data_IF_369118781860
#
_entry.id   IF_369118781860
#
_cell.length_a   1.000
_cell.length_b   1.000
_cell.length_c   1.000
_cell.angle_alpha   90.00
_cell.angle_beta   90.00
_cell.angle_gamma   90.00
#
_symmetry.space_group_name_H-M   'P 1'
#
loop_
_entity.id
_entity.type
_entity.pdbx_description
1 polymer ?
#
# COMPACT_ATOMS: atom_id res chain seq x y z
N UNK A 1 1.37 -25.48 -1.46
CA UNK A 1 1.97 -24.37 -0.58
C UNK A 1 3.76 -24.45 -1.18
N UNK A 2 3.95 -22.96 -1.96
CA UNK A 2 4.86 -23.08 -3.06
C UNK A 2 6.70 -22.92 -2.68
N UNK A 3 6.61 -22.84 -1.04
CA UNK A 3 7.82 -23.29 -0.84
C UNK A 3 8.96 -21.82 -0.12
N UNK A 4 7.89 -20.58 -0.61
CA UNK A 4 8.79 -19.04 -0.64
C UNK A 4 8.36 -18.41 0.39
N UNK A 5 9.19 -18.28 1.77
CA UNK A 5 9.27 -17.35 3.10
C UNK A 5 9.13 -16.23 2.37
N UNK A 6 8.34 -14.97 2.64
CA UNK A 6 8.21 -13.63 3.04
C UNK A 6 8.76 -12.86 4.04
N UNK A 7 10.04 -11.62 3.69
CA UNK A 7 10.53 -10.96 4.78
C UNK A 7 9.99 -9.70 4.75
N UNK A 8 10.24 -8.87 3.70
CA UNK A 8 9.95 -7.52 3.80
C UNK A 8 9.04 -7.04 2.36
N UNK A 9 8.60 -5.87 2.45
CA UNK A 9 7.93 -5.27 1.66
C UNK A 9 8.42 -3.22 1.72
N UNK A 10 8.61 -3.23 0.75
CA UNK A 10 8.46 -1.78 -0.04
C UNK A 10 6.65 -1.52 -0.59
N UNK A 11 6.24 -0.01 0.33
CA UNK A 11 5.22 0.39 -0.10
C UNK A 11 5.30 1.84 -0.14
N UNK A 12 4.67 2.14 -1.12
CA UNK A 12 4.56 3.30 -2.25
C UNK A 12 2.92 3.48 -1.81
N UNK A 13 2.82 4.79 -1.56
CA UNK A 13 1.22 5.17 -1.74
C UNK A 13 1.14 6.66 -2.18
N UNK A 14 0.34 6.73 -3.30
CA UNK A 14 0.12 8.17 -4.23
C UNK A 14 -1.58 8.26 -3.69
N UNK A 15 -1.60 9.45 -3.56
CA UNK A 15 -3.05 10.57 -3.77
C UNK A 15 -3.47 10.39 -5.21
N UNK A 16 -4.51 10.01 -6.05
CA UNK A 16 -4.89 10.05 -7.30
C UNK A 16 -6.11 10.23 -7.76
N UNK A 17 -6.49 10.30 -8.60
CA UNK A 17 -8.06 10.61 -9.37
C UNK A 17 -8.08 8.69 -9.96
N UNK A 18 -9.25 8.83 -9.07
CA UNK A 18 -9.69 6.98 -10.34
C UNK A 18 -10.52 7.30 -11.37
N UNK A 19 -10.13 7.06 -13.00
CA UNK A 19 -10.28 7.16 -14.27
C UNK A 19 -10.55 6.17 -14.64
N UNK A 20 -11.41 6.32 -15.64
CA UNK A 20 -11.50 5.35 -16.84
C UNK A 20 -12.23 3.79 -16.50
N UNK A 21 -11.23 2.49 -16.32
CA UNK A 21 -11.70 1.50 -15.75
C UNK A 21 -11.31 1.36 -14.48
N UNK A 22 -11.06 1.97 -13.41
CA UNK A 22 -10.74 2.12 -11.99
C UNK A 22 -11.94 2.64 -11.53
N UNK A 23 -12.45 3.76 -12.16
CA UNK A 23 -13.66 4.62 -11.46
C UNK A 23 -14.79 3.38 -11.66
N UNK A 24 -14.89 2.73 -12.86
CA UNK A 24 -16.08 1.85 -13.22
C UNK A 24 -16.01 0.67 -12.49
N UNK A 25 -15.03 0.10 -12.52
CA UNK A 25 -14.88 -1.10 -12.11
C UNK A 25 -15.23 -1.19 -10.07
N UNK A 26 -14.39 0.35 -9.75
CA UNK A 26 -14.58 0.56 -8.22
C UNK A 26 -16.10 0.95 -7.88
N UNK A 27 -16.95 1.53 -9.03
CA UNK A 27 -18.33 1.91 -8.85
C UNK A 27 -18.33 3.31 -8.11
N UNK A 28 -17.51 4.31 -8.59
CA UNK A 28 -17.26 5.29 -8.49
C UNK A 28 -17.38 6.79 -9.59
N UNK A 29 -17.87 7.46 -9.32
CA UNK A 29 -17.74 8.47 -10.36
C UNK A 29 -15.94 9.08 -11.08
N UNK A 30 -16.33 9.56 -12.32
CA UNK A 30 -15.04 9.79 -12.61
C UNK A 30 -14.16 10.76 -12.05
N UNK A 31 -13.16 10.72 -11.92
CA UNK A 31 -12.14 11.65 -11.42
C UNK A 31 -12.56 11.45 -9.85
N UNK A 32 -13.08 10.75 -9.34
CA UNK A 32 -12.88 10.54 -7.39
C UNK A 32 -12.00 10.17 -6.75
N UNK A 33 -11.52 10.81 -5.85
CA UNK A 33 -10.36 10.73 -5.20
C UNK A 33 -10.01 9.27 -4.82
N UNK A 34 -8.59 8.40 -4.65
CA UNK A 34 -8.02 7.30 -4.64
C UNK A 34 -7.13 7.25 -4.00
N UNK A 35 -6.70 5.88 -3.34
CA UNK A 35 -4.77 5.70 -3.17
C UNK A 35 -4.69 4.75 -3.95
N UNK A 36 -3.53 5.23 -4.85
CA UNK A 36 -2.61 3.97 -5.42
C UNK A 36 -1.65 3.70 -4.57
N UNK A 37 -1.68 2.48 -4.48
CA UNK A 37 -0.59 1.29 -3.99
C UNK A 37 0.01 0.65 -4.78
N UNK A 38 1.45 0.78 -4.56
CA UNK A 38 2.63 0.04 -5.23
C UNK A 38 3.76 -0.26 -4.51
N UNK A 39 3.29 -2.22 -4.37
CA UNK A 39 3.86 -2.91 -3.01
C UNK A 39 5.16 -3.61 -4.00
N UNK A 40 5.87 -4.05 -3.49
CA UNK A 40 7.09 -4.97 -3.70
C UNK A 40 7.45 -5.63 -2.90
N UNK A 41 7.22 -7.33 -2.59
CA UNK A 41 7.56 -8.08 -1.28
C UNK A 41 8.73 -8.96 -1.61
N UNK A 42 9.63 -9.02 -0.56
CA UNK A 42 11.03 -9.81 -0.95
C UNK A 42 11.33 -11.24 -0.50
N UNK A 43 11.72 -11.87 -0.39
CA UNK A 43 11.78 -12.84 0.58
C UNK A 43 13.48 -12.56 1.35
N UNK A 44 14.05 -14.15 2.33
CA UNK A 44 15.32 -13.20 2.86
C UNK A 44 16.62 -13.31 2.14
N UNK A 45 16.41 -13.66 0.70
CA UNK A 45 17.21 -13.64 0.10
C UNK A 45 17.32 -12.26 -0.75
N UNK A 46 16.76 -11.06 -0.53
CA UNK A 46 16.49 -10.06 -1.31
C UNK A 46 15.83 -10.33 -2.62
N UNK A 47 15.10 -11.30 -2.66
CA UNK A 47 14.79 -11.20 -4.23
C UNK A 47 13.17 -10.96 -3.87
N UNK A 48 13.15 -9.93 -5.13
CA UNK A 48 11.20 -9.65 -5.12
C UNK A 48 10.58 -10.65 -5.67
N UNK A 49 9.52 -11.26 -4.79
CA UNK A 49 8.65 -12.63 -5.36
C UNK A 49 6.99 -12.09 -5.63
N UNK A 50 6.63 -10.63 -5.31
CA UNK A 50 5.59 -10.22 -6.13
C UNK A 50 5.45 -8.85 -6.11
N UNK A 51 4.83 -8.24 -7.04
CA UNK A 51 4.83 -6.67 -7.95
C UNK A 51 3.57 -6.56 -7.78
N UNK A 52 2.86 -5.67 -6.75
CA UNK A 52 1.50 -5.59 -6.42
C UNK A 52 0.86 -3.91 -6.93
N UNK A 53 0.36 -3.76 -7.73
CA UNK A 53 -0.49 -2.24 -7.83
C UNK A 53 -2.27 -2.44 -7.35
N UNK A 54 -2.15 -1.21 -6.63
CA UNK A 54 -3.46 -1.52 -5.91
C UNK A 54 -4.23 0.03 -6.06
N UNK A 55 -5.58 0.31 -6.89
CA UNK A 55 -6.49 0.93 -6.48
C UNK A 55 -7.39 0.57 -5.25
N UNK A 56 -7.30 2.35 -4.38
CA UNK A 56 -8.41 1.80 -2.99
C UNK A 56 -9.33 3.18 -3.74
N UNK A 57 -10.51 3.08 -3.12
CA UNK A 57 -11.54 4.21 -2.74
C UNK A 57 -11.41 5.30 -1.97
N UNK A 58 -11.12 6.38 -1.86
CA UNK A 58 -10.70 7.12 -0.66
C UNK A 58 -11.75 7.70 0.00
N UNK A 59 -13.37 7.27 -0.40
CA UNK A 59 -14.60 7.34 0.60
C UNK A 59 -15.09 6.04 1.41
N UNK A 60 -13.98 5.44 0.91
CA UNK A 60 -13.94 3.75 1.87
C UNK A 60 -12.89 3.21 2.98
N UNK A 61 -11.55 3.70 2.10
CA UNK A 61 -10.21 3.22 2.63
C UNK A 61 -9.18 4.01 3.11
N UNK A 62 -9.67 3.40 4.74
CA UNK A 62 -8.43 4.18 5.37
C UNK A 62 -6.59 3.42 5.44
N UNK A 63 -5.81 4.40 4.98
CA UNK A 63 -4.62 3.54 5.71
C UNK A 63 -4.55 4.03 7.17
N UNK A 64 -3.90 3.11 7.92
CA UNK A 64 -3.53 2.54 9.13
C UNK A 64 -2.07 2.22 9.70
N UNK A 65 -1.48 3.01 10.14
CA UNK A 65 0.08 2.15 9.66
C UNK A 65 0.59 2.97 11.56
N UNK A 66 1.07 1.63 12.31
CA UNK A 66 1.51 1.53 13.42
C UNK A 66 3.17 2.37 13.69
N UNK A 67 3.47 3.51 13.62
CA UNK A 67 4.55 4.43 13.58
C UNK A 67 6.28 3.57 14.65
N UNK A 68 5.41 3.05 15.71
CA UNK A 68 5.60 2.32 16.56
C UNK A 68 6.12 3.58 18.08
N UNK A 69 6.83 3.35 18.97
CA UNK A 69 6.83 4.13 20.51
C UNK A 69 7.44 4.76 20.02
N UNK A 70 7.44 6.22 20.96
CA UNK A 70 8.23 7.46 20.90
C UNK A 70 9.52 7.12 22.38
N UNK A 71 10.52 7.06 22.10
CA UNK A 71 11.51 6.87 23.26
C UNK A 71 11.57 8.53 23.28
N UNK A 72 11.38 8.63 24.93
CA UNK A 72 11.81 9.63 25.54
C UNK A 72 12.26 9.75 26.83
N UNK A 73 14.20 9.13 26.28
CA UNK A 73 15.53 9.32 27.46
C UNK A 73 15.49 11.05 27.17
N UNK A 74 14.37 12.01 28.13
CA UNK A 74 15.11 13.15 28.80
C UNK A 74 16.17 12.64 29.38
N UNK A 75 17.63 12.39 29.23
CA UNK A 75 18.67 12.63 30.53
C UNK A 75 19.00 14.05 30.45
N UNK A 76 18.61 14.93 31.50
CA UNK A 76 18.88 15.88 31.96
C UNK A 76 20.07 16.69 32.30
#
# INVERSE_FOLDING_TARGET
HFGVELDRSVQNFRAVLLTGAEAELLKVPQCSPGIFLESVIYNPKGVGVELLHSHYRGDKYVFQVHSGNYQVNLEL
#
